data_IF_000666204939
#
_entry.id   IF_000666204939
#
_cell.length_a   1.000
_cell.length_b   1.000
_cell.length_c   1.000
_cell.angle_alpha   90.00
_cell.angle_beta   90.00
_cell.angle_gamma   90.00
#
_symmetry.space_group_name_H-M   'P 1'
#
loop_
_entity.id
_entity.type
_entity.pdbx_description
1 polymer ?
#
# COMPACT_ATOMS: atom_id res chain seq x y z
N UNK A 1 -9.28 0.58 2.27
CA UNK A 1 -9.23 1.82 3.07
C UNK A 1 -9.31 0.91 4.18
N UNK A 2 -9.77 0.26 4.73
CA UNK A 2 -9.85 -0.65 5.73
C UNK A 2 -8.39 -1.20 6.47
N UNK A 3 -7.79 -1.60 5.52
CA UNK A 3 -5.86 -1.25 6.36
C UNK A 3 -5.70 -0.50 7.41
N UNK A 4 -5.88 0.48 6.30
CA UNK A 4 -5.22 1.89 6.64
C UNK A 4 -5.68 2.37 7.67
N UNK A 5 -7.31 2.91 7.63
CA UNK A 5 -8.31 3.15 8.90
C UNK A 5 -7.69 2.27 10.24
N UNK A 6 -7.49 1.04 10.05
CA UNK A 6 -7.34 0.13 11.14
C UNK A 6 -5.77 0.48 11.63
N UNK A 7 -5.10 0.86 10.77
CA UNK A 7 -3.49 1.02 11.18
C UNK A 7 -3.50 2.14 11.71
N UNK A 8 -4.06 3.38 11.30
CA UNK A 8 -4.37 4.93 11.81
C UNK A 8 -4.88 4.94 13.18
N UNK A 9 -5.76 4.12 13.33
CA UNK A 9 -7.38 4.39 14.29
C UNK A 9 -7.89 5.46 14.40
N UNK A 10 -7.63 6.55 13.60
CA UNK A 10 -8.28 8.20 13.22
C UNK A 10 -8.49 8.10 11.73
N UNK A 11 -9.40 7.41 11.01
CA UNK A 11 -9.99 7.71 9.86
C UNK A 11 -10.12 9.13 9.29
N UNK A 12 -10.28 10.23 9.97
CA UNK A 12 -10.35 11.28 9.31
C UNK A 12 -9.07 12.28 8.93
N UNK A 13 -8.39 11.47 9.81
CA UNK A 13 -6.32 11.74 9.46
C UNK A 13 -6.48 10.51 8.37
N UNK A 14 -6.26 9.87 8.44
CA UNK A 14 -5.88 8.58 7.74
C UNK A 14 -6.71 9.03 6.03
N UNK A 15 -7.90 9.36 5.71
CA UNK A 15 -8.13 10.07 4.41
C UNK A 15 -7.25 11.03 4.15
N UNK A 16 -7.20 12.08 5.01
CA UNK A 16 -6.71 13.32 4.96
C UNK A 16 -4.98 13.02 3.79
N UNK A 17 -4.32 12.07 4.64
CA UNK A 17 -2.99 11.49 4.61
C UNK A 17 -3.25 10.95 3.05
N UNK A 18 -4.42 10.05 2.59
CA UNK A 18 -4.39 9.48 1.60
C UNK A 18 -4.43 9.98 0.62
N UNK A 19 -5.53 11.71 0.21
CA UNK A 19 -5.30 12.59 -0.89
C UNK A 19 -4.37 12.72 -1.21
N UNK A 20 -3.18 13.40 -0.09
CA UNK A 20 -2.41 14.03 -0.41
C UNK A 20 -1.18 12.74 -1.14
N UNK A 21 -0.96 11.85 -0.92
CA UNK A 21 -0.29 10.92 -1.44
C UNK A 21 -0.94 10.32 -2.96
N UNK A 22 -2.48 10.36 -2.98
CA UNK A 22 -2.83 9.46 -4.01
C UNK A 22 -3.15 10.53 -5.01
N UNK A 23 -3.52 11.86 -5.02
CA UNK A 23 -3.81 12.91 -5.83
C UNK A 23 -2.50 12.95 -6.63
N UNK A 24 -1.01 13.03 -6.38
CA UNK A 24 -0.22 12.54 -7.78
C UNK A 24 0.91 11.29 -7.90
N UNK A 25 0.00 10.47 -7.25
CA UNK A 25 0.82 9.08 -7.85
C UNK A 25 0.60 8.49 -8.66
N UNK A 26 1.27 7.55 -9.21
CA UNK A 26 1.19 6.61 -10.34
C UNK A 26 0.72 5.39 -9.32
N UNK A 27 -0.30 4.86 -9.59
CA UNK A 27 -0.72 3.24 -8.87
C UNK A 27 -0.36 1.98 -9.58
N UNK A 28 0.74 1.49 -8.95
CA UNK A 28 1.04 0.35 -10.33
C UNK A 28 0.74 -0.82 -9.08
N UNK A 29 -0.19 -1.87 -10.06
CA UNK A 29 -0.52 -3.03 -9.19
C UNK A 29 0.62 -4.49 -8.94
N UNK A 30 1.74 -4.27 -8.21
CA UNK A 30 2.50 -5.78 -8.61
C UNK A 30 1.86 -6.93 -8.45
N UNK A 31 2.46 -7.87 -9.75
CA UNK A 31 2.14 -9.02 -9.37
C UNK A 31 3.31 -10.17 -9.26
N UNK A 32 2.58 -11.25 -9.25
CA UNK A 32 3.66 -12.64 -9.47
C UNK A 32 4.27 -12.67 -7.91
N UNK A 33 5.46 -13.78 -7.85
CA UNK A 33 5.46 -14.05 -6.35
C UNK A 33 6.91 -13.19 -6.01
N UNK A 34 7.44 -13.60 -4.44
CA UNK A 34 7.79 -12.83 -3.92
C UNK A 34 9.43 -13.14 -4.82
N UNK A 35 10.14 -12.36 -5.26
CA UNK A 35 11.58 -12.83 -6.08
C UNK A 35 12.65 -13.23 -4.99
N UNK A 36 12.11 -12.93 -3.88
CA UNK A 36 13.41 -13.62 -2.53
C UNK A 36 12.68 -15.14 -2.52
N UNK A 37 12.13 -15.32 -2.82
CA UNK A 37 11.34 -16.96 -2.90
C UNK A 37 12.56 -17.84 -4.23
N UNK A 38 12.16 -16.91 -5.27
CA UNK A 38 12.70 -17.56 -6.69
C UNK A 38 14.03 -17.67 -6.18
N UNK A 39 15.31 -16.75 -5.71
CA UNK A 39 16.44 -16.66 -5.32
C UNK A 39 17.05 -17.75 -4.59
N UNK A 40 15.92 -18.13 -3.86
CA UNK A 40 16.51 -19.21 -3.03
C UNK A 40 15.98 -20.67 -3.17
N UNK A 41 15.72 -20.75 -4.65
CA UNK A 41 15.22 -21.62 -5.05
C UNK A 41 16.29 -22.37 -6.47
N UNK A 42 16.96 -21.48 -6.71
CA UNK A 42 18.60 -21.36 -7.52
C UNK A 42 19.84 -21.93 -6.50
#
# INVERSE_FOLDING_TARGET
>A
MTAWHAWLDEPTLADAILDRIVHGSHKIALKGESMRKLAKAA
#
